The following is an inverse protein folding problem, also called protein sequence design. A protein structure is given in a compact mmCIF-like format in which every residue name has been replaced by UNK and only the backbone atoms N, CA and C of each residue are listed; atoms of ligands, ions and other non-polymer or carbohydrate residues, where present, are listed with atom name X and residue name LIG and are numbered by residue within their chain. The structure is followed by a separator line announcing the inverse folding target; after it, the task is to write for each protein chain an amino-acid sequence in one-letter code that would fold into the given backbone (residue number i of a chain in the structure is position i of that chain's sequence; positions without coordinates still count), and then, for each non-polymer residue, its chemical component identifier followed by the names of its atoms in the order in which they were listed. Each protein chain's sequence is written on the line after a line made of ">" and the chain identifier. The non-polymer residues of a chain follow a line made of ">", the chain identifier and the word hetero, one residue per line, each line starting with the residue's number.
data_IF_692287462032
#
_entry.id   IF_692287462032
#
_cell.length_a   1.000
_cell.length_b   1.000
_cell.length_c   1.000
_cell.angle_alpha   90.00
_cell.angle_beta   90.00
_cell.angle_gamma   90.00
#
_symmetry.space_group_name_H-M   'P 1'
#
loop_
_entity.id
_entity.type
_entity.pdbx_description
1 polymer ?
#
# COMPACT_ATOMS: atom_id res chain seq x y z
N UNK A 1 -2.73 -8.02 -12.13
CA UNK A 1 -3.63 -7.55 -12.29
C UNK A 1 -4.75 -6.99 -13.98
N UNK A 2 -5.71 -7.58 -13.69
CA UNK A 2 -5.87 -6.84 -14.95
C UNK A 2 -6.24 -5.14 -15.08
N UNK A 3 -5.10 -4.78 -15.52
CA UNK A 3 -4.72 -3.26 -16.16
C UNK A 3 -5.94 -2.49 -17.25
N UNK A 4 -6.37 -3.21 -17.80
CA UNK A 4 -7.75 -2.76 -19.12
C UNK A 4 -8.90 -2.44 -17.85
N UNK A 5 -9.04 -3.16 -17.17
CA UNK A 5 -9.86 -2.79 -16.25
C UNK A 5 -10.22 -1.52 -15.12
N UNK A 6 -8.54 -0.78 -15.44
CA UNK A 6 -8.14 0.47 -14.80
C UNK A 6 -8.53 1.87 -15.28
N UNK A 7 -8.60 1.30 -17.03
CA UNK A 7 -8.63 2.67 -17.54
C UNK A 7 -7.32 3.56 -18.18
N UNK A 8 -6.16 2.47 -18.06
CA UNK A 8 -4.85 2.84 -17.50
C UNK A 8 -3.75 2.39 -18.27
N UNK A 9 -2.87 3.27 -19.38
CA UNK A 9 -2.29 2.17 -20.03
C UNK A 9 -1.02 2.58 -19.54
N UNK A 10 -0.32 1.43 -18.62
CA UNK A 10 0.92 1.34 -18.53
C UNK A 10 2.27 1.03 -19.29
N UNK A 11 3.43 2.06 -19.37
CA UNK A 11 3.83 1.38 -20.12
C UNK A 11 4.89 -0.46 -19.95
N UNK A 12 4.95 -1.23 -20.78
CA UNK A 12 5.68 -2.37 -21.14
C UNK A 12 6.37 -2.61 -19.95
N UNK A 13 7.54 -1.46 -19.62
CA UNK A 13 8.59 -1.49 -18.86
C UNK A 13 8.17 -1.17 -16.77
N UNK A 14 6.76 -0.75 -17.05
CA UNK A 14 6.04 -1.06 -16.02
C UNK A 14 5.01 -2.25 -15.43
N UNK A 15 5.49 -3.08 -14.39
CA UNK A 15 4.49 -3.97 -13.83
C UNK A 15 3.86 -3.77 -12.79
N UNK A 16 2.82 -4.32 -12.66
CA UNK A 16 1.63 -3.67 -11.75
C UNK A 16 1.35 -5.18 -10.82
N UNK A 17 1.68 -5.20 -9.54
CA UNK A 17 1.69 -6.45 -8.66
C UNK A 17 1.16 -6.06 -7.76
N UNK A 18 0.50 -7.09 -7.20
CA UNK A 18 -0.22 -7.46 -6.02
C UNK A 18 0.18 -8.55 -4.88
N UNK A 19 0.97 -8.52 -3.24
CA UNK A 19 1.24 -9.36 -2.57
C UNK A 19 0.42 -9.60 -1.35
N UNK A 20 0.11 -10.44 -0.95
CA UNK A 20 -0.60 -10.77 0.04
C UNK A 20 0.20 -10.82 1.27
N UNK A 21 -0.31 -10.54 2.37
CA UNK A 21 0.99 -10.49 3.71
C UNK A 21 -0.74 -10.83 4.24
N UNK A 22 -0.14 -11.69 5.31
CA UNK A 22 -1.57 -12.08 6.24
C UNK A 22 -2.71 -11.73 5.89
N UNK A 23 -3.40 -10.92 6.76
CA UNK A 23 -4.62 -9.73 6.33
C UNK A 23 -4.43 -8.99 5.55
N UNK A 24 -3.28 -8.17 4.94
CA UNK A 24 -2.86 -6.89 4.68
C UNK A 24 -2.58 -7.26 2.85
N UNK A 25 -2.82 -6.39 1.77
CA UNK A 25 -2.98 -6.08 0.40
C UNK A 25 -2.03 -5.25 0.16
N UNK A 26 -0.64 -5.20 -0.43
CA UNK A 26 0.21 -4.40 -0.99
C UNK A 26 -0.08 -4.13 -2.34
N UNK A 27 -0.14 -3.11 -3.22
CA UNK A 27 -0.19 -3.29 -4.37
C UNK A 27 1.19 -2.09 -4.89
N UNK A 28 1.36 -2.92 -5.45
CA UNK A 28 3.34 -2.40 -6.14
C UNK A 28 3.30 -2.21 -7.49
N UNK A 29 3.93 -1.05 -7.61
CA UNK A 29 4.79 -1.20 -9.07
C UNK A 29 5.88 -1.51 -9.40
N UNK A 30 6.45 -2.55 -10.06
CA UNK A 30 8.45 -2.26 -10.67
C UNK A 30 8.71 -1.46 -11.84
N UNK A 31 9.47 -0.65 -11.71
CA UNK A 31 10.20 -0.38 -13.05
C UNK A 31 11.58 -0.96 -12.92
N UNK A 32 11.68 -1.94 -13.72
CA UNK A 32 13.03 -2.79 -14.06
C UNK A 32 14.05 -2.09 -14.56
N UNK A 33 13.77 -0.87 -15.26
CA UNK A 33 15.35 -0.06 -15.75
C UNK A 33 15.76 0.71 -14.57
N UNK A 34 14.91 1.59 -13.88
CA UNK A 34 15.47 2.06 -12.57
C UNK A 34 15.77 1.44 -10.87
N UNK A 35 15.37 -0.09 -11.47
CA UNK A 35 14.94 -1.09 -10.14
C UNK A 35 14.58 -0.36 -9.08
N UNK A 36 13.35 0.10 -9.72
CA UNK A 36 12.23 1.11 -8.18
C UNK A 36 11.50 0.34 -8.09
N UNK A 37 11.11 0.29 -6.78
CA UNK A 37 9.69 -0.59 -6.52
C UNK A 37 8.94 0.77 -5.65
N UNK A 38 7.59 0.92 -6.14
CA UNK A 38 6.90 1.89 -6.00
C UNK A 38 5.84 1.33 -5.10
N UNK A 39 5.35 1.32 -3.97
CA UNK A 39 4.39 1.04 -3.21
C UNK A 39 3.33 2.36 -3.55
N UNK A 40 1.95 2.01 -3.87
CA UNK A 40 1.14 2.81 -4.26
C UNK A 40 0.03 2.45 -3.42
N UNK A 41 0.10 1.47 -2.60
CA UNK A 41 -0.94 1.49 -1.49
C UNK A 41 -0.92 0.44 -0.70
N UNK A 42 -1.27 0.38 0.46
CA UNK A 42 -1.75 -1.21 1.35
C UNK A 42 -2.81 -0.65 1.95
N UNK A 43 -3.61 -1.97 2.01
CA UNK A 43 -4.95 -2.16 2.71
C UNK A 43 -5.17 -3.50 3.63
N UNK A 44 -5.47 -3.51 4.83
CA UNK A 44 -5.75 -4.05 5.90
C UNK A 44 -7.77 -4.90 5.15
N UNK A 45 -7.33 -6.31 5.29
CA UNK A 45 -8.72 -6.69 4.99
C UNK A 45 -9.73 -6.31 6.18
N UNK A 46 -10.77 -6.31 6.52
CA UNK A 46 -11.64 -6.40 7.68
C UNK A 46 -12.06 -7.90 8.14
N UNK A 47 -12.20 -7.96 9.47
CA UNK A 47 -12.73 -7.16 10.70
C UNK A 47 -11.55 -5.94 10.68
N UNK A 48 -12.00 -4.50 10.81
CA UNK A 48 -11.03 -3.62 11.71
C UNK A 48 -11.35 -3.60 12.62
N UNK A 49 -10.38 -4.06 13.94
CA UNK A 49 -10.32 -3.90 15.26
C UNK A 49 -9.82 -2.33 14.87
N UNK A 50 -10.23 -1.75 15.70
CA UNK A 50 -9.95 -0.29 15.87
C UNK A 50 -9.98 0.05 17.74
N UNK A 51 -9.67 -0.96 18.36
CA UNK A 51 -10.28 -0.84 19.42
C UNK A 51 -9.20 0.17 20.56
N UNK A 52 -8.05 0.01 19.84
CA UNK A 52 -6.70 0.74 20.53
C UNK A 52 -6.54 2.14 19.90
N UNK A 53 -7.28 2.44 18.98
CA UNK A 53 -6.80 3.66 17.57
C UNK A 53 -6.47 5.19 18.13
N UNK A 54 -7.41 4.94 19.68
CA UNK A 54 -7.01 6.60 20.27
C UNK A 54 -5.88 5.86 20.94
N UNK A 55 -5.65 5.17 21.31
CA UNK A 55 -3.76 5.48 22.22
C UNK A 55 -2.91 5.17 20.89
N UNK A 56 -3.01 4.68 19.98
CA UNK A 56 -1.76 4.97 19.02
C UNK A 56 -2.17 6.39 18.17
N UNK A 57 -3.27 7.24 18.22
CA UNK A 57 -3.41 8.57 18.09
C UNK A 57 -2.59 9.28 18.84
N UNK A 58 -2.73 9.08 19.81
CA UNK A 58 -2.33 10.09 21.12
C UNK A 58 -0.82 9.60 21.55
N UNK A 59 -0.27 9.18 20.73
CA UNK A 59 1.35 8.40 20.99
C UNK A 59 2.08 9.26 19.86
N UNK A 60 1.17 8.85 18.48
CA UNK A 60 1.73 9.46 17.48
C UNK A 60 1.85 11.40 17.18
N UNK A 61 1.06 11.37 18.06
CA UNK A 61 0.64 13.37 18.42
C UNK A 61 1.65 13.42 19.48
N UNK A 62 2.01 12.72 20.47
CA UNK A 62 2.69 13.36 21.52
C UNK A 62 4.50 13.41 21.41
N UNK A 63 4.39 12.46 20.40
CA UNK A 63 6.04 12.48 19.31
C UNK A 63 6.42 13.15 18.39
N UNK A 64 5.35 14.01 17.94
CA UNK A 64 6.03 15.42 17.01
C UNK A 64 5.90 16.49 17.92
N UNK A 65 5.79 16.92 19.09
CA UNK A 65 6.16 17.67 19.98
C UNK A 65 7.37 17.95 20.24
N UNK A 66 8.34 16.83 20.69
CA UNK A 66 9.92 17.00 21.08
C UNK A 66 10.98 17.14 19.66
#
# INVERSE_FOLDING_TARGET
>A
MDTLKLGVELPSTIGLYRIRVESWRVVYVVEEELQLLTVLTVRKRPPYQYDNLHELLSEAIANEEE
#
